data_IF_337595228301
#
_entry.id   IF_337595228301
#
_cell.length_a   1.000
_cell.length_b   1.000
_cell.length_c   1.000
_cell.angle_alpha   90.00
_cell.angle_beta   90.00
_cell.angle_gamma   90.00
#
_symmetry.space_group_name_H-M   'P 1'
#
loop_
_entity.id
_entity.type
_entity.pdbx_description
1 polymer ?
#
# COMPACT_ATOMS: atom_id res chain seq x y z
N UNK A 1 -13.62 -1.10 -13.73
CA UNK A 1 -13.45 -0.09 -13.12
C UNK A 1 -13.30 -0.34 -11.72
N UNK A 2 -11.73 -0.16 -11.51
CA UNK A 2 -10.72 -0.20 -10.63
C UNK A 2 -11.22 0.90 -9.39
N UNK A 3 -11.69 0.56 -8.49
CA UNK A 3 -12.29 1.45 -7.26
C UNK A 3 -10.84 0.73 -6.32
N UNK A 4 -10.02 1.65 -5.90
CA UNK A 4 -8.97 1.67 -4.84
C UNK A 4 -9.44 1.87 -3.10
N UNK A 5 -10.59 2.20 -3.23
CA UNK A 5 -11.65 2.07 -1.85
C UNK A 5 -12.54 1.18 -2.17
N UNK A 6 -12.87 0.99 -2.74
CA UNK A 6 -14.21 -0.18 -3.11
C UNK A 6 -14.12 -1.51 -2.34
N UNK A 7 -12.31 -2.33 -2.54
CA UNK A 7 -12.49 -3.12 -1.88
C UNK A 7 -12.31 -3.10 0.11
N UNK A 8 -12.29 -1.76 0.66
CA UNK A 8 -12.66 -1.83 2.27
C UNK A 8 -14.21 -2.81 2.81
N UNK A 9 -15.15 -2.15 1.58
CA UNK A 9 -16.85 -2.68 2.34
C UNK A 9 -16.67 -4.28 1.85
N UNK A 10 -16.09 -5.57 1.34
CA UNK A 10 -16.29 -6.60 0.97
C UNK A 10 -14.91 -7.62 1.48
N UNK A 11 -15.72 -8.27 2.40
CA UNK A 11 -14.64 -9.13 3.02
C UNK A 11 -14.34 -10.56 2.12
N UNK A 12 -13.07 -10.67 1.11
CA UNK A 12 -12.73 -11.41 0.30
C UNK A 12 -12.74 -12.57 0.78
N UNK A 13 -13.54 -13.70 0.17
CA UNK A 13 -13.21 -15.29 1.16
C UNK A 13 -12.76 -16.20 -0.20
N UNK A 14 -11.80 -16.83 0.36
CA UNK A 14 -11.05 -17.92 -0.97
C UNK A 14 -11.88 -19.33 -0.83
N UNK A 15 -12.42 -19.41 -2.27
CA UNK A 15 -13.46 -20.50 -2.14
C UNK A 15 -12.47 -21.44 -2.80
N UNK A 16 -12.84 -22.90 -2.33
CA UNK A 16 -12.29 -24.00 -3.45
C UNK A 16 -12.90 -23.99 -4.90
N UNK A 17 -12.39 -23.13 -6.19
CA UNK A 17 -13.00 -22.69 -7.22
C UNK A 17 -13.34 -24.25 -8.26
N UNK A 18 -14.22 -25.19 -7.46
CA UNK A 18 -14.44 -26.28 -8.08
C UNK A 18 -16.31 -26.43 -7.83
N UNK A 19 -16.77 -25.48 -7.29
CA UNK A 19 -18.22 -25.84 -7.45
C UNK A 19 -19.14 -25.72 -8.46
N UNK A 20 -19.60 -27.12 -8.73
CA UNK A 20 -20.81 -27.17 -9.66
C UNK A 20 -21.82 -26.19 -9.74
N UNK A 21 -22.01 -25.36 -8.67
CA UNK A 21 -23.28 -24.36 -9.20
C UNK A 21 -22.15 -22.93 -8.91
N UNK A 22 -22.63 -21.51 -9.45
CA UNK A 22 -22.48 -20.39 -9.53
C UNK A 22 -23.25 -19.81 -8.63
N UNK A 23 -22.41 -18.76 -7.90
CA UNK A 23 -22.93 -17.75 -6.72
C UNK A 23 -24.40 -16.99 -7.92
N UNK A 24 -24.36 -17.12 -9.34
CA UNK A 24 -25.43 -16.45 -10.07
C UNK A 24 -26.23 -17.63 -10.51
N UNK A 25 -26.03 -18.46 -10.43
CA UNK A 25 -27.12 -20.16 -10.52
C UNK A 25 -28.23 -19.72 -9.18
N UNK A 26 -28.42 -19.31 -8.03
CA UNK A 26 -28.81 -19.64 -7.25
C UNK A 26 -30.36 -19.60 -7.51
N UNK A 27 -31.28 -19.74 -6.95
CA UNK A 27 -32.68 -19.41 -6.89
C UNK A 27 -33.67 -19.01 -6.34
N UNK A 28 -34.72 -18.13 -6.44
CA UNK A 28 -35.52 -17.12 -5.52
C UNK A 28 -35.43 -18.50 -4.38
N UNK A 29 -35.82 -19.38 -4.40
CA UNK A 29 -36.73 -20.43 -3.34
C UNK A 29 -34.88 -20.73 -2.42
N UNK A 30 -33.95 -20.96 -3.41
CA UNK A 30 -32.65 -21.40 -2.69
C UNK A 30 -32.47 -19.71 -1.66
N UNK A 31 -32.49 -18.48 -2.13
CA UNK A 31 -32.06 -17.23 -1.15
C UNK A 31 -33.30 -17.31 0.12
N UNK A 32 -34.60 -17.53 -0.32
CA UNK A 32 -35.31 -17.53 0.96
C UNK A 32 -35.14 -18.77 2.13
N UNK A 33 -34.74 -19.99 1.49
CA UNK A 33 -34.15 -21.24 2.41
C UNK A 33 -32.70 -20.73 3.01
N UNK A 34 -31.77 -19.83 2.44
CA UNK A 34 -30.69 -19.37 3.35
C UNK A 34 -31.01 -18.39 4.44
N UNK A 35 -32.34 -17.27 3.71
CA UNK A 35 -32.65 -16.52 4.48
C UNK A 35 -33.27 -17.40 6.22
N UNK A 36 -33.87 -18.49 5.83
CA UNK A 36 -34.44 -19.22 6.91
C UNK A 36 -33.43 -19.91 7.24
N UNK A 37 -32.88 -20.17 7.04
CA UNK A 37 -31.64 -20.85 8.09
C UNK A 37 -30.96 -19.94 8.38
N UNK A 38 -30.54 -18.90 8.34
CA UNK A 38 -29.90 -17.34 8.99
C UNK A 38 -30.94 -17.05 10.24
N UNK A 39 -32.44 -17.15 9.97
CA UNK A 39 -33.17 -16.63 10.95
C UNK A 39 -33.09 -17.18 12.53
N UNK A 40 -33.38 -18.41 12.08
CA UNK A 40 -33.41 -19.52 12.92
C UNK A 40 -31.72 -19.92 14.13
N UNK A 41 -30.64 -19.02 13.00
CA UNK A 41 -29.60 -19.25 13.72
C UNK A 41 -28.94 -17.91 14.89
N UNK A 42 -29.70 -17.19 13.88
CA UNK A 42 -29.96 -15.56 15.04
C UNK A 42 -30.37 -15.82 15.78
N UNK A 43 -31.83 -16.11 16.00
CA UNK A 43 -32.67 -16.64 17.53
C UNK A 43 -32.25 -17.72 18.18
N UNK A 44 -31.25 -18.34 17.62
CA UNK A 44 -30.05 -19.38 18.52
C UNK A 44 -29.15 -19.03 19.59
N UNK A 45 -29.04 -17.61 19.16
CA UNK A 45 -28.11 -16.61 19.46
C UNK A 45 -26.51 -16.26 19.14
N UNK A 46 -26.65 -16.30 17.43
CA UNK A 46 -25.92 -16.43 16.54
C UNK A 46 -25.78 -14.82 16.38
N UNK A 47 -24.14 -13.89 16.51
CA UNK A 47 -24.33 -12.53 15.86
C UNK A 47 -24.08 -12.78 14.75
N UNK A 48 -24.86 -11.32 14.36
CA UNK A 48 -24.77 -10.85 12.85
C UNK A 48 -23.39 -9.70 12.21
N UNK A 49 -22.31 -10.04 13.38
CA UNK A 49 -21.16 -8.98 13.26
C UNK A 49 -20.00 -10.42 13.07
N UNK A 50 -18.92 -10.19 12.99
CA UNK A 50 -17.71 -10.82 13.20
C UNK A 50 -17.38 -10.49 14.14
N UNK A 51 -16.80 -11.88 15.12
CA UNK A 51 -16.01 -11.96 16.35
C UNK A 51 -15.07 -11.10 16.25
N UNK A 52 -14.05 -10.46 17.35
CA UNK A 52 -12.83 -10.09 17.06
C UNK A 52 -11.79 -10.36 16.36
N UNK A 53 -11.86 -12.07 16.38
CA UNK A 53 -10.70 -12.85 16.22
C UNK A 53 -10.77 -12.54 14.31
N UNK A 54 -12.46 -13.16 14.07
CA UNK A 54 -12.84 -13.15 12.37
C UNK A 54 -12.38 -12.13 12.02
N UNK A 55 -12.86 -10.71 12.26
CA UNK A 55 -12.78 -9.27 11.77
C UNK A 55 -11.68 -9.43 11.80
N UNK A 56 -10.05 -9.48 12.88
CA UNK A 56 -8.86 -9.77 12.21
C UNK A 56 -8.61 -10.05 10.95
N UNK A 57 -8.68 -11.92 11.20
CA UNK A 57 -8.54 -12.49 9.75
C UNK A 57 -9.16 -11.95 8.82
N UNK A 58 -10.37 -11.60 8.73
CA UNK A 58 -11.02 -11.27 7.54
C UNK A 58 -10.03 -9.30 6.93
N UNK A 59 -9.54 -9.27 8.19
CA UNK A 59 -8.41 -7.46 7.49
C UNK A 59 -7.19 -8.23 7.05
N UNK A 60 -6.65 -9.47 7.42
CA UNK A 60 -5.55 -9.74 6.93
C UNK A 60 -5.70 -10.66 5.26
N UNK A 61 -6.73 -11.37 5.36
CA UNK A 61 -7.10 -11.44 3.90
C UNK A 61 -7.62 -10.64 3.07
N UNK A 62 -8.12 -9.57 3.32
CA UNK A 62 -8.30 -8.19 2.57
C UNK A 62 -6.90 -7.59 2.36
N UNK A 63 -6.25 -7.55 3.33
CA UNK A 63 -4.88 -7.04 2.89
C UNK A 63 -3.98 -8.02 2.10
N UNK A 64 -3.90 -9.04 1.58
CA UNK A 64 -3.50 -10.51 0.88
C UNK A 64 -4.51 -10.25 -0.51
N UNK A 65 -5.46 -10.00 -0.45
CA UNK A 65 -6.56 -10.08 -1.73
C UNK A 65 -5.98 -8.62 -2.38
N UNK A 66 -5.53 -7.69 -1.85
CA UNK A 66 -4.67 -6.23 -2.27
C UNK A 66 -3.89 -6.66 -3.39
N UNK A 67 -3.91 -7.18 -4.71
CA UNK A 67 -2.96 -7.26 -5.83
C UNK A 67 -2.17 -6.80 -5.81
N UNK A 68 -0.79 -7.40 -4.77
CA UNK A 68 0.21 -6.80 -4.98
C UNK A 68 0.95 -5.92 -6.36
N UNK A 69 0.57 -4.33 -5.92
CA UNK A 69 1.11 -4.04 -6.73
C UNK A 69 2.56 -3.84 -7.42
N UNK A 70 3.07 -4.16 -9.29
CA UNK A 70 3.95 -4.46 -9.51
C UNK A 70 4.89 -3.23 -8.66
N UNK A 71 4.42 -1.96 -8.87
CA UNK A 71 5.19 -0.82 -8.47
C UNK A 71 5.53 -0.81 -6.58
N UNK A 72 5.14 -1.72 -6.00
CA UNK A 72 5.71 -2.09 -5.40
C UNK A 72 7.52 -1.98 -4.13
N UNK A 73 7.16 -3.33 -5.67
CA UNK A 73 8.65 -3.97 -5.58
C UNK A 73 9.54 -2.68 -5.69
N UNK A 74 9.44 -2.08 -6.56
CA UNK A 74 10.31 -0.53 -7.32
C UNK A 74 10.62 -0.11 -5.79
N UNK A 75 9.56 0.40 -4.85
CA UNK A 75 9.08 1.26 -3.96
C UNK A 75 10.16 0.54 -3.37
N UNK A 76 10.12 -0.75 -2.88
CA UNK A 76 10.53 -1.62 -1.82
C UNK A 76 12.34 -1.17 -1.94
N UNK A 77 12.80 -1.62 -3.21
CA UNK A 77 14.11 -1.38 -3.87
C UNK A 77 14.71 -0.43 -3.66
N UNK A 78 13.76 1.03 -3.68
CA UNK A 78 14.10 2.24 -4.19
C UNK A 78 14.55 2.52 -2.25
N UNK A 79 13.47 2.36 -1.37
CA UNK A 79 13.68 2.50 -0.04
C UNK A 79 14.81 1.91 0.60
N UNK A 80 15.20 0.94 0.87
CA UNK A 80 16.43 -0.43 0.81
C UNK A 80 17.58 0.20 0.31
N UNK A 81 17.42 0.85 -1.28
CA UNK A 81 18.91 1.48 -1.95
C UNK A 81 19.54 2.35 -0.64
N UNK A 82 20.64 2.28 -0.54
CA UNK A 82 22.18 3.20 0.20
C UNK A 82 22.20 4.26 -0.57
N UNK A 83 21.60 5.20 0.30
CA UNK A 83 22.02 6.69 0.01
C UNK A 83 24.04 6.98 0.51
N UNK A 84 24.06 8.18 -0.75
CA UNK A 84 25.61 9.18 -0.36
C UNK A 84 25.37 9.48 0.44
N UNK A 85 26.16 10.34 1.47
CA UNK A 85 26.32 11.28 2.77
C UNK A 85 25.52 12.10 2.18
N UNK A 86 25.74 13.23 0.90
CA UNK A 86 24.95 14.33 -0.12
C UNK A 86 23.90 14.18 -0.50
N UNK A 87 23.12 13.21 -0.47
CA UNK A 87 22.18 13.23 -0.58
C UNK A 87 20.82 14.28 -0.43
N UNK A 88 20.87 14.91 0.76
CA UNK A 88 20.16 15.92 1.01
C UNK A 88 20.18 17.17 0.33
N UNK A 89 22.02 17.07 -0.04
CA UNK A 89 21.96 18.40 -1.18
C UNK A 89 21.64 17.96 -2.46
N UNK A 90 21.31 16.73 -3.61
CA UNK A 90 21.37 16.40 -4.68
C UNK A 90 20.09 16.97 -4.85
N UNK A 91 19.88 17.04 -6.34
CA UNK A 91 18.37 17.68 -7.08
C UNK A 91 17.51 16.69 -7.77
N UNK A 92 16.34 16.73 -7.91
CA UNK A 92 15.78 15.68 -8.29
C UNK A 92 16.07 14.84 -9.57
N UNK A 93 17.22 15.90 -10.17
CA UNK A 93 17.77 15.02 -11.67
C UNK A 93 19.21 14.13 -11.38
N UNK A 94 19.89 14.25 -10.28
CA UNK A 94 20.92 13.81 -9.41
C UNK A 94 20.79 12.86 -8.81
N UNK A 95 19.79 12.75 -8.20
CA UNK A 95 18.84 11.76 -7.45
C UNK A 95 18.42 10.42 -8.72
N UNK A 96 17.52 11.04 -9.39
CA UNK A 96 16.96 9.94 -10.65
C UNK A 96 18.77 9.40 -11.56
N UNK A 97 19.59 10.33 -11.50
CA UNK A 97 20.53 9.56 -12.26
C UNK A 97 20.73 8.35 -11.28
N UNK A 98 21.63 8.28 -10.06
CA UNK A 98 22.15 7.60 -8.97
C UNK A 98 20.76 6.49 -8.88
N UNK A 99 19.66 6.70 -8.89
CA UNK A 99 18.83 5.40 -8.70
C UNK A 99 18.47 4.67 -10.23
N UNK A 100 18.70 5.44 -11.11
CA UNK A 100 18.29 4.40 -12.61
C UNK A 100 19.90 3.91 -13.36
N UNK A 101 21.25 4.59 -12.94
CA UNK A 101 21.98 4.26 -13.52
C UNK A 101 23.30 3.17 -12.00
N UNK A 102 23.35 2.06 -12.17
CA UNK A 102 23.76 1.31 -11.26
C UNK A 102 25.83 1.41 -11.59
N UNK A 103 26.11 1.84 -12.58
CA UNK A 103 27.37 2.42 -13.11
C UNK A 103 27.88 3.67 -12.95
N UNK A 104 26.62 4.61 -12.67
CA UNK A 104 27.14 6.36 -12.13
C UNK A 104 27.81 6.12 -10.53
N UNK A 105 27.87 4.11 -10.07
CA UNK A 105 28.47 4.22 -9.29
C UNK A 105 29.92 4.16 -9.07
N UNK A 106 30.47 4.76 -10.15
CA UNK A 106 32.11 5.06 -10.61
C UNK A 106 32.42 5.89 -9.41
N UNK A 107 33.03 5.24 -8.49
CA UNK A 107 34.56 5.49 -7.67
C UNK A 107 34.86 6.89 -6.52
N UNK A 108 33.58 7.77 -6.55
CA UNK A 108 33.28 9.19 -5.72
C UNK A 108 32.37 9.16 -4.36
N UNK A 109 31.20 8.46 -4.41
CA UNK A 109 30.60 9.10 -2.98
C UNK A 109 30.14 7.27 -2.62
N UNK A 110 30.89 6.73 -1.79
CA UNK A 110 30.17 5.59 -1.07
C UNK A 110 28.96 5.77 -0.55
N UNK A 111 27.91 4.79 -1.13
CA UNK A 111 26.35 4.68 -0.71
C UNK A 111 26.44 4.39 0.61
N UNK A 112 26.12 4.54 1.86
CA UNK A 112 26.09 3.91 3.19
C UNK A 112 25.44 4.46 3.59
N UNK A 113 24.61 5.82 3.99
CA UNK A 113 23.43 6.31 4.51
C UNK A 113 22.52 5.62 3.73
N UNK A 114 21.70 5.24 5.42
CA UNK A 114 19.97 4.77 4.90
C UNK A 114 18.90 5.62 4.93
N UNK A 115 18.16 5.36 4.12
CA UNK A 115 16.79 6.44 3.80
C UNK A 115 16.58 6.56 5.59
N UNK A 116 16.30 7.98 6.10
CA UNK A 116 15.44 7.90 6.99
C UNK A 116 14.31 8.34 7.30
N UNK A 117 13.62 8.90 5.67
CA UNK A 117 12.42 9.97 5.87
C UNK A 117 12.17 9.71 3.96
N UNK A 118 10.96 9.68 3.76
CA UNK A 118 10.49 9.66 2.75
C UNK A 118 9.16 10.48 2.41
N UNK A 119 8.73 11.27 1.53
CA UNK A 119 7.42 11.57 0.56
C UNK A 119 7.28 10.69 -0.32
N UNK A 120 5.75 11.11 -0.76
CA UNK A 120 4.90 10.50 -1.50
C UNK A 120 5.56 10.89 -3.09
N UNK A 121 6.01 12.37 -2.92
CA UNK A 121 6.32 12.99 -4.40
C UNK A 121 7.74 12.89 -4.81
N UNK A 122 8.94 12.08 -3.62
CA UNK A 122 9.91 11.66 -3.80
C UNK A 122 9.76 9.86 -4.25
N UNK A 123 8.70 9.66 -3.93
CA UNK A 123 8.08 7.93 -4.92
C UNK A 123 7.49 8.54 -6.45
N UNK A 124 6.92 8.93 -6.56
CA UNK A 124 6.23 9.88 -7.88
C UNK A 124 7.53 10.39 -8.97
N UNK A 125 8.26 11.23 -8.59
CA UNK A 125 9.31 11.65 -9.01
C UNK A 125 10.62 10.65 -8.90
N UNK A 126 11.04 10.86 -8.38
CA UNK A 126 12.43 9.44 -8.49
C UNK A 126 12.69 8.32 -8.87
N UNK A 127 11.15 7.34 -8.27
CA UNK A 127 11.13 5.75 -8.50
C UNK A 127 10.08 5.75 -9.48
N UNK A 128 8.93 6.42 -9.82
CA UNK A 128 8.58 6.44 -11.43
C UNK A 128 8.68 7.26 -12.54
N UNK A 129 9.73 8.25 -12.14
CA UNK A 129 10.15 9.34 -13.52
C UNK A 129 8.91 10.19 -13.64
N UNK A 130 8.05 10.41 -13.24
CA UNK A 130 6.95 11.11 -13.17
C UNK A 130 6.91 12.76 -13.08
N UNK A 131 6.28 14.03 -13.81
CA UNK A 131 6.48 15.02 -13.35
C UNK A 131 5.29 15.38 -11.88
N UNK A 132 6.69 15.73 -10.97
CA UNK A 132 5.21 16.84 -9.91
C UNK A 132 3.95 17.15 -9.86
N UNK A 133 4.13 18.26 -10.93
CA UNK A 133 2.22 18.64 -11.70
C UNK A 133 1.48 17.49 -11.72
N UNK A 134 1.69 16.20 -12.12
CA UNK A 134 1.11 15.27 -12.83
C UNK A 134 -0.19 14.36 -11.76
N UNK A 135 0.81 14.25 -10.12
CA UNK A 135 0.37 13.34 -9.21
C UNK A 135 -1.07 13.38 -8.88
N UNK A 136 -2.09 12.46 -8.96
CA UNK A 136 -3.75 13.11 -8.24
C UNK A 136 -3.57 12.58 -6.74
N UNK A 137 -4.74 12.99 -6.30
CA UNK A 137 -4.75 12.33 -5.06
C UNK A 137 -4.87 10.64 -4.99
N UNK A 138 -5.07 9.81 -5.49
CA UNK A 138 -5.33 8.93 -5.76
C UNK A 138 -4.07 8.04 -6.02
N UNK A 139 -2.94 8.49 -6.76
CA UNK A 139 -1.74 8.02 -6.65
C UNK A 139 -0.56 8.40 -5.35
N UNK A 140 -1.07 9.57 -4.78
CA UNK A 140 -0.76 10.13 -3.30
C UNK A 140 -1.07 9.16 -2.56
N UNK A 141 -2.81 8.59 -2.22
CA UNK A 141 -2.70 7.53 -1.25
C UNK A 141 -2.76 6.28 -1.91
N UNK A 142 -2.20 5.48 -3.08
CA UNK A 142 -1.44 4.82 -3.26
C UNK A 142 -0.44 4.63 -3.29
N UNK A 143 0.36 5.38 -3.21
CA UNK A 143 2.10 5.42 -2.67
C UNK A 143 2.40 4.96 -1.20
N UNK A 144 1.25 6.00 0.02
CA UNK A 144 0.96 6.13 0.80
C UNK A 144 0.45 4.68 0.88
N UNK A 145 -0.12 3.98 0.65
CA UNK A 145 -0.83 2.61 1.51
C UNK A 145 0.21 1.84 0.94
N UNK A 146 1.38 1.72 -0.07
CA UNK A 146 2.50 0.90 -0.54
C UNK A 146 3.62 1.00 1.06
N UNK A 147 3.78 2.42 1.17
CA UNK A 147 4.45 2.73 2.13
C UNK A 147 3.96 2.15 3.96
N UNK A 148 2.78 2.48 3.94
CA UNK A 148 2.54 1.86 5.36
C UNK A 148 2.40 -0.12 5.14
N UNK A 149 2.73 -0.37 4.16
CA UNK A 149 2.55 -2.07 3.85
C UNK A 149 3.86 -2.13 4.15
N UNK A 150 4.98 -1.17 3.52
CA UNK A 150 6.58 -2.02 3.89
C UNK A 150 6.60 -1.34 5.15
N UNK A 151 6.26 -1.24 6.30
CA UNK A 151 6.55 -0.54 7.48
C UNK A 151 6.73 0.65 8.13
N UNK A 152 6.73 1.81 6.83
CA UNK A 152 6.96 3.07 7.34
C UNK A 152 5.76 3.48 7.75
N UNK A 153 5.74 4.69 8.59
CA UNK A 153 5.20 5.71 9.47
C UNK A 153 4.88 6.88 9.31
N UNK A 154 3.71 6.92 8.67
CA UNK A 154 3.50 8.87 8.41
C UNK A 154 3.35 9.24 9.86
N UNK A 155 4.41 10.32 9.77
CA UNK A 155 4.54 11.78 10.60
C UNK A 155 2.80 12.64 10.07
N UNK A 156 2.27 13.08 11.71
CA UNK A 156 1.23 13.82 11.88
C UNK A 156 1.15 15.19 11.14
N UNK A 157 2.44 15.47 11.31
CA UNK A 157 2.62 17.13 10.59
C UNK A 157 3.83 17.32 9.34
N UNK A 158 3.08 18.25 8.33
CA UNK A 158 4.18 18.25 7.41
C UNK A 158 5.70 18.89 7.58
N UNK A 159 6.26 18.20 6.60
CA UNK A 159 7.72 18.52 6.82
C UNK A 159 7.77 19.68 5.28
N UNK A 160 8.80 20.65 5.36
CA UNK A 160 9.70 20.91 4.08
C UNK A 160 10.63 19.66 3.52
N UNK A 161 10.29 19.17 2.34
CA UNK A 161 11.15 18.78 1.62
C UNK A 161 11.70 19.29 0.54
N UNK A 162 13.21 19.51 0.54
CA UNK A 162 13.94 19.95 -0.61
C UNK A 162 13.12 19.45 -1.81
N UNK A 163 13.40 20.32 -2.87
CA UNK A 163 12.60 20.45 -4.06
C UNK A 163 11.08 19.70 -4.01
N UNK A 164 10.57 19.66 -2.76
CA UNK A 164 9.16 19.35 -3.26
C UNK A 164 7.87 20.43 -2.00
N UNK A 165 8.66 21.02 -1.32
CA UNK A 165 7.72 21.94 -0.53
C UNK A 165 7.35 21.47 0.30
N UNK A 166 5.90 21.40 1.05
CA UNK A 166 5.40 20.97 2.37
C UNK A 166 4.64 19.85 1.89
N UNK A 167 5.10 18.64 2.47
CA UNK A 167 4.84 17.23 2.19
C UNK A 167 4.79 16.42 3.88
N UNK A 168 3.88 15.58 3.43
CA UNK A 168 3.58 14.38 4.76
C UNK A 168 4.91 13.44 4.02
N UNK A 169 5.83 13.12 5.56
CA UNK A 169 6.87 12.39 5.46
C UNK A 169 6.42 11.17 6.30
N UNK A 170 6.93 9.78 5.88
CA UNK A 170 7.14 8.52 6.08
C UNK A 170 8.48 8.55 6.79
N UNK A 171 8.44 8.01 7.87
CA UNK A 171 9.47 7.68 8.43
C UNK A 171 9.89 5.82 8.95
N UNK A 172 10.95 5.24 9.05
CA UNK A 172 10.80 3.82 9.48
C UNK A 172 10.55 3.33 10.87
N UNK A 173 9.53 2.21 11.11
CA UNK A 173 8.80 2.25 12.11
C UNK A 173 10.33 1.75 13.28
N UNK A 174 11.51 1.40 12.80
CA UNK A 174 12.78 1.19 13.62
C UNK A 174 13.06 2.63 14.13
N UNK A 175 12.76 3.60 13.32
CA UNK A 175 13.06 5.26 14.47
C UNK A 175 11.99 5.30 15.42
N UNK A 176 12.47 5.95 16.55
CA UNK A 176 11.38 6.28 17.62
C UNK A 176 10.67 7.53 17.55
N UNK A 177 9.09 8.14 17.01
CA UNK A 177 8.73 9.23 16.55
C UNK A 177 8.89 10.13 17.84
#
# INVERSE_FOLDING_TARGET
MRDTTGNRRFWPVKTPGNSAVHSWNISNEEIVQIWAEIYEYVKSGETLHLSPELEAYAKEEQREALESDEREGLVRDFLETLLPENWEDMDTYERRAFLNDSDFADASQKATVTRSKVCNLEIWCEVFGKDRANIKRTDSNEMAAMLVKLGWVRLPKKERVKGYGSQFVFVPKSVPV
#
